data_IF_568254413046
#
_entry.id   IF_568254413046
#
_cell.length_a   1.000
_cell.length_b   1.000
_cell.length_c   1.000
_cell.angle_alpha   90.00
_cell.angle_beta   90.00
_cell.angle_gamma   90.00
#
_symmetry.space_group_name_H-M   'P 1'
#
loop_
_entity.id
_entity.type
_entity.pdbx_description
1 polymer ?
#
# COMPACT_ATOMS: atom_id res chain seq x y z
N UNK A 1 -3.32 -27.18 -36.14
CA UNK A 1 -2.54 -26.75 -35.23
C UNK A 1 -2.93 -25.70 -34.48
N UNK A 2 -3.99 -25.88 -33.61
CA UNK A 2 -5.15 -25.47 -33.42
C UNK A 2 -5.32 -24.01 -32.50
N UNK A 3 -5.89 -22.97 -32.84
CA UNK A 3 -6.11 -22.21 -32.17
C UNK A 3 -7.18 -22.04 -31.42
N UNK A 4 -6.96 -22.40 -30.35
CA UNK A 4 -7.96 -22.27 -29.31
C UNK A 4 -8.27 -20.98 -28.84
N UNK A 5 -9.51 -20.29 -29.90
CA UNK A 5 -9.65 -19.03 -29.64
C UNK A 5 -10.39 -19.22 -28.44
N UNK A 6 -9.94 -18.84 -26.43
CA UNK A 6 -11.35 -18.82 -26.15
C UNK A 6 -12.08 -17.93 -25.83
N UNK A 7 -13.29 -18.29 -26.58
CA UNK A 7 -14.54 -17.43 -26.14
C UNK A 7 -14.48 -16.73 -25.21
N UNK A 8 -15.09 -15.81 -24.83
CA UNK A 8 -14.84 -14.67 -23.34
C UNK A 8 -16.24 -14.96 -23.07
N UNK A 9 -16.76 -16.40 -21.91
CA UNK A 9 -17.57 -16.34 -22.12
C UNK A 9 -18.76 -15.31 -21.36
N UNK A 10 -20.06 -15.02 -21.38
CA UNK A 10 -20.82 -14.24 -21.59
C UNK A 10 -21.25 -13.67 -19.60
N UNK A 11 -20.88 -15.53 -19.39
CA UNK A 11 -20.50 -14.52 -17.61
C UNK A 11 -19.38 -14.24 -16.76
N UNK A 12 -18.13 -14.73 -17.32
CA UNK A 12 -16.94 -14.53 -17.29
C UNK A 12 -16.83 -12.41 -17.19
N UNK A 13 -17.35 -11.89 -18.58
CA UNK A 13 -17.47 -10.71 -18.62
C UNK A 13 -18.58 -10.18 -17.60
N UNK A 14 -19.68 -10.54 -17.56
CA UNK A 14 -20.27 -9.42 -16.45
C UNK A 14 -20.15 -9.95 -14.70
N UNK A 15 -19.01 -10.92 -14.27
CA UNK A 15 -18.73 -10.83 -13.13
C UNK A 15 -17.65 -9.97 -13.28
N UNK A 16 -16.49 -9.96 -13.84
CA UNK A 16 -15.71 -9.03 -14.18
C UNK A 16 -16.69 -7.35 -14.26
N UNK A 17 -17.47 -6.81 -14.38
CA UNK A 17 -18.44 -5.67 -14.56
C UNK A 17 -18.74 -5.90 -13.33
N UNK A 18 -19.09 -7.12 -12.38
CA UNK A 18 -19.68 -6.61 -10.77
C UNK A 18 -18.26 -6.47 -10.18
N UNK A 19 -17.07 -7.35 -10.16
CA UNK A 19 -16.57 -6.88 -9.22
C UNK A 19 -15.44 -5.76 -9.59
N UNK A 20 -15.57 -4.79 -11.10
CA UNK A 20 -15.35 -3.63 -11.07
C UNK A 20 -16.13 -2.70 -10.66
N UNK A 21 -17.22 -3.10 -10.40
CA UNK A 21 -18.00 -1.83 -9.60
C UNK A 21 -18.04 -2.25 -7.76
N UNK A 22 -18.13 -3.48 -7.49
CA UNK A 22 -17.89 -3.38 -5.94
C UNK A 22 -16.31 -2.66 -5.81
N UNK A 23 -16.21 -3.11 -6.49
CA UNK A 23 -14.13 -2.15 -6.14
C UNK A 23 -14.30 -0.70 -6.24
N UNK A 24 -14.69 0.12 -6.99
CA UNK A 24 -15.24 1.70 -7.21
C UNK A 24 -15.87 2.01 -5.77
N UNK A 25 -16.98 1.22 -5.80
CA UNK A 25 -17.91 1.62 -4.13
C UNK A 25 -16.91 1.03 -3.02
N UNK A 26 -16.21 0.39 -3.08
CA UNK A 26 -15.22 0.21 -1.84
C UNK A 26 -13.96 1.45 -1.62
N UNK A 27 -13.51 1.72 -3.24
CA UNK A 27 -12.43 2.96 -3.04
C UNK A 27 -13.23 4.11 -2.54
N UNK A 28 -14.86 4.38 -2.78
CA UNK A 28 -15.32 5.83 -2.30
C UNK A 28 -15.56 5.25 -1.01
N UNK A 29 -16.01 4.44 -0.39
CA UNK A 29 -15.94 4.44 1.03
C UNK A 29 -14.72 4.09 1.79
N UNK A 30 -13.55 3.61 0.97
CA UNK A 30 -11.85 4.01 1.78
C UNK A 30 -11.91 5.02 2.05
N UNK A 31 -12.38 6.38 1.12
CA UNK A 31 -11.76 8.07 1.23
C UNK A 31 -12.43 8.63 2.01
N UNK A 32 -13.54 8.25 2.06
CA UNK A 32 -14.82 8.47 3.70
C UNK A 32 -13.87 8.22 4.99
N UNK A 33 -13.22 7.00 5.07
CA UNK A 33 -12.81 6.87 6.51
C UNK A 33 -11.25 7.35 6.11
N UNK A 34 -11.07 7.26 5.37
CA UNK A 34 -9.54 8.52 5.32
C UNK A 34 -10.10 9.79 6.10
N UNK A 35 -11.43 10.31 5.50
CA UNK A 35 -11.41 11.88 5.84
C UNK A 35 -11.78 11.97 7.10
N UNK A 36 -12.86 10.59 7.23
CA UNK A 36 -13.51 10.60 9.24
C UNK A 36 -12.00 10.59 10.10
N UNK A 37 -11.08 9.73 9.42
CA UNK A 37 -10.05 9.10 10.49
C UNK A 37 -9.59 10.02 10.74
N UNK A 38 -8.81 11.29 9.72
CA UNK A 38 -8.03 12.61 10.05
C UNK A 38 -8.83 13.63 11.00
N UNK A 39 -10.05 13.59 10.74
CA UNK A 39 -11.12 14.34 11.70
C UNK A 39 -11.01 13.73 13.27
N UNK A 40 -10.98 12.14 13.37
CA UNK A 40 -10.81 11.85 14.13
C UNK A 40 -9.59 11.90 14.90
N UNK A 41 -8.32 11.66 14.27
CA UNK A 41 -6.93 12.03 15.07
C UNK A 41 -7.01 13.19 15.40
N UNK A 42 -7.64 14.64 14.42
CA UNK A 42 -7.56 15.78 14.86
C UNK A 42 -8.26 16.33 16.57
N UNK A 43 -9.57 15.33 16.86
CA UNK A 43 -10.59 16.01 17.57
C UNK A 43 -9.66 14.63 19.03
N UNK A 44 -9.36 13.78 18.77
CA UNK A 44 -7.96 13.06 19.75
C UNK A 44 -7.30 13.84 20.43
N UNK A 45 -6.60 14.38 19.72
CA UNK A 45 -5.58 14.96 20.09
C UNK A 45 -5.92 16.74 20.54
N UNK A 46 -7.00 16.98 20.32
CA UNK A 46 -7.68 18.20 20.84
C UNK A 46 -7.94 18.09 22.13
N UNK A 47 -8.66 16.80 22.18
CA UNK A 47 -9.08 16.34 23.73
C UNK A 47 -7.85 16.25 24.62
N UNK A 48 -6.90 15.76 24.07
CA UNK A 48 -5.34 15.44 24.92
C UNK A 48 -5.01 16.88 25.10
N UNK A 49 -5.21 17.64 24.78
CA UNK A 49 -4.14 19.04 25.13
C UNK A 49 -5.11 19.91 25.63
N UNK A 50 -5.90 19.52 26.23
CA UNK A 50 -7.32 20.63 26.95
C UNK A 50 -7.57 19.85 28.26
N UNK A 51 -7.35 18.43 28.31
CA UNK A 51 -7.38 17.71 29.43
C UNK A 51 -6.35 17.92 30.52
N UNK A 52 -6.67 18.21 31.79
CA UNK A 52 -5.88 18.31 32.65
C UNK A 52 -4.84 16.84 33.54
N UNK A 53 -3.51 17.68 33.40
CA UNK A 53 -2.51 18.37 33.49
C UNK A 53 -2.53 18.70 31.82
N UNK A 54 -2.84 20.35 31.97
CA UNK A 54 -3.24 20.94 30.91
C UNK A 54 -1.25 20.74 29.84
N UNK A 55 -1.26 20.90 28.43
CA UNK A 55 -0.03 21.04 27.72
C UNK A 55 1.15 19.94 28.34
N UNK A 56 0.87 18.43 29.20
CA UNK A 56 1.64 17.38 29.44
C UNK A 56 1.39 16.31 28.87
N UNK A 57 1.78 15.51 28.10
CA UNK A 57 1.22 14.25 26.88
C UNK A 57 2.09 13.43 28.22
N UNK A 58 1.50 12.29 28.32
CA UNK A 58 2.30 11.15 28.86
C UNK A 58 2.44 10.07 27.56
N UNK A 59 3.53 9.05 28.05
CA UNK A 59 4.14 8.27 26.86
C UNK A 59 2.85 7.45 26.45
N UNK A 60 1.78 7.29 27.28
CA UNK A 60 0.33 6.58 26.92
C UNK A 60 -0.04 7.29 26.05
N UNK A 61 0.03 9.07 26.38
CA UNK A 61 -1.54 9.49 25.60
C UNK A 61 -0.93 9.41 23.93
N UNK A 62 0.60 10.09 24.35
CA UNK A 62 1.09 9.93 22.94
C UNK A 62 1.21 8.80 21.91
N UNK A 63 1.59 7.58 23.10
CA UNK A 63 1.21 6.42 22.11
C UNK A 63 -0.15 5.96 21.73
N UNK A 64 -1.56 6.22 22.12
CA UNK A 64 -2.51 6.09 21.71
C UNK A 64 -2.74 6.72 20.68
N UNK A 65 -2.36 8.39 20.32
CA UNK A 65 -2.81 9.11 19.60
C UNK A 65 -1.38 8.86 18.33
N UNK A 66 -0.80 8.15 18.54
CA UNK A 66 -0.13 7.52 17.54
C UNK A 66 -0.77 5.99 16.85
N UNK A 67 -1.22 5.19 17.86
CA UNK A 67 -2.36 4.36 17.31
C UNK A 67 -3.28 5.15 16.16
N UNK A 68 -3.93 6.22 16.78
CA UNK A 68 -4.69 7.09 15.84
C UNK A 68 -4.74 7.06 14.77
N UNK A 69 -3.27 7.68 14.29
CA UNK A 69 -2.34 8.36 13.18
C UNK A 69 -2.12 7.12 12.50
N UNK A 70 -2.27 6.13 13.12
CA UNK A 70 -1.61 4.50 12.58
C UNK A 70 -3.02 3.62 11.72
N UNK A 71 -4.19 4.27 12.32
CA UNK A 71 -5.44 4.06 11.80
C UNK A 71 -5.74 4.63 10.68
N UNK A 72 -5.46 5.67 10.19
CA UNK A 72 -4.91 6.35 8.97
C UNK A 72 -4.20 5.79 8.53
N UNK A 73 -3.31 5.63 8.76
CA UNK A 73 -2.12 5.68 7.59
C UNK A 73 -2.12 3.85 7.31
N UNK A 74 -2.78 3.06 7.63
CA UNK A 74 -3.53 1.80 7.03
C UNK A 74 -4.66 1.89 6.76
N UNK A 75 -5.47 2.71 6.70
CA UNK A 75 -6.42 3.32 5.32
C UNK A 75 -5.82 3.73 4.53
N UNK A 76 -5.22 4.64 4.49
CA UNK A 76 -4.36 5.39 3.03
C UNK A 76 -3.43 4.34 2.41
N UNK A 77 -2.96 3.21 2.87
CA UNK A 77 -2.49 2.14 2.39
C UNK A 77 -3.28 1.09 1.37
N UNK A 78 -4.37 0.35 2.23
CA UNK A 78 -5.50 -0.17 1.65
C UNK A 78 -6.08 0.50 0.54
N UNK A 79 -6.53 1.95 0.63
CA UNK A 79 -6.85 2.64 -0.93
C UNK A 79 -5.64 2.79 -1.79
N UNK A 80 -4.56 3.02 -1.60
CA UNK A 80 -3.68 2.46 -2.64
C UNK A 80 -3.61 1.26 -3.52
N UNK A 81 -3.79 0.22 -2.62
CA UNK A 81 -3.54 -1.17 -2.81
C UNK A 81 -4.98 -1.39 -4.11
N UNK A 82 -6.44 -0.62 -3.29
CA UNK A 82 -7.42 -1.01 -4.19
C UNK A 82 -7.15 0.31 -5.15
N UNK A 83 -6.40 0.99 -5.38
CA UNK A 83 -6.90 2.02 -6.46
C UNK A 83 -5.69 1.54 -7.60
N UNK A 84 -4.73 0.47 -7.22
CA UNK A 84 -3.43 -0.11 -8.12
C UNK A 84 -5.07 -1.24 -9.14
N UNK A 85 -5.74 -1.74 -7.95
CA UNK A 85 -6.60 -3.34 -8.98
C UNK A 85 -7.49 -2.78 -9.86
N UNK A 86 -8.09 -1.34 -9.23
CA UNK A 86 -8.86 -0.13 -10.19
C UNK A 86 -8.37 -0.03 -11.52
N UNK A 87 -6.81 0.32 -11.37
CA UNK A 87 -6.06 0.92 -12.59
C UNK A 87 -5.52 -0.39 -13.82
N UNK A 88 -4.93 -1.24 -13.30
CA UNK A 88 -4.50 -2.54 -13.84
C UNK A 88 -5.36 -3.93 -13.11
N UNK A 89 -6.05 -4.24 -14.12
CA UNK A 89 -6.78 -5.26 -13.68
C UNK A 89 -5.93 -6.67 -13.52
N UNK A 90 -4.92 -6.75 -13.07
CA UNK A 90 -4.28 -7.78 -12.81
C UNK A 90 -2.99 -6.88 -11.29
N UNK A 91 -3.37 -7.93 -10.43
CA UNK A 91 -3.07 -8.11 -8.79
C UNK A 91 -1.05 -8.32 -8.82
N UNK A 92 -0.67 -7.23 -8.51
CA UNK A 92 0.60 -6.86 -8.68
C UNK A 92 1.28 -7.15 -7.11
N UNK A 93 1.39 -8.67 -7.28
CA UNK A 93 1.80 -9.21 -6.05
C UNK A 93 2.94 -8.05 -5.52
N UNK A 94 4.06 -7.88 -5.92
CA UNK A 94 5.21 -7.21 -5.71
C UNK A 94 4.51 -6.08 -4.84
N UNK A 95 3.68 -5.51 -5.14
CA UNK A 95 3.25 -3.77 -4.44
C UNK A 95 2.43 -4.20 -2.79
N UNK A 96 1.51 -5.65 -3.35
CA UNK A 96 0.80 -6.19 -1.98
C UNK A 96 1.61 -6.34 -1.26
N UNK A 97 2.67 -7.45 -1.52
CA UNK A 97 3.63 -7.34 -0.45
C UNK A 97 4.51 -6.51 0.32
N UNK A 98 5.03 -5.79 -0.71
CA UNK A 98 5.81 -4.40 -0.03
C UNK A 98 4.81 -3.10 0.65
N UNK A 99 3.79 -3.27 0.77
CA UNK A 99 2.69 -2.37 1.51
C UNK A 99 2.42 -3.68 2.38
N UNK A 100 2.48 -4.52 2.51
CA UNK A 100 2.11 -5.76 3.24
C UNK A 100 3.16 -5.59 5.00
N UNK A 101 4.65 -5.58 4.31
CA UNK A 101 5.92 -4.80 5.03
C UNK A 101 6.22 -3.71 5.45
N UNK A 102 5.75 -2.92 4.82
CA UNK A 102 5.22 -1.42 5.19
C UNK A 102 4.40 -1.47 6.35
N UNK A 103 3.57 -1.77 6.34
CA UNK A 103 2.56 -1.61 7.20
C UNK A 103 2.64 -2.60 8.97
N UNK A 104 3.80 -3.51 8.81
CA UNK A 104 4.10 -4.37 9.83
C UNK A 104 5.09 -3.51 10.29
N UNK A 105 5.87 -2.61 9.33
CA UNK A 105 7.47 -2.26 10.16
C UNK A 105 6.54 -0.50 10.49
N UNK A 106 5.56 -0.66 10.28
CA UNK A 106 4.75 1.18 10.56
C UNK A 106 4.06 0.53 11.92
N UNK A 107 3.92 -0.42 11.92
CA UNK A 107 3.03 -1.08 13.45
C UNK A 107 4.16 -1.41 14.74
N UNK A 108 5.76 -2.03 13.73
CA UNK A 108 6.79 -1.98 15.02
C UNK A 108 7.20 -0.90 15.54
N UNK A 109 7.25 0.27 15.03
CA UNK A 109 7.88 1.48 15.34
C UNK A 109 6.94 2.19 16.25
N UNK A 110 5.77 1.66 16.86
CA UNK A 110 4.60 2.42 17.71
C UNK A 110 4.45 1.13 18.69
N UNK A 111 4.77 0.21 18.68
CA UNK A 111 5.02 -0.97 19.97
C UNK A 111 5.51 -0.06 21.29
N UNK A 112 4.88 -0.53 22.00
CA UNK A 112 4.95 -0.14 23.53
C UNK A 112 5.71 -1.09 24.06
N UNK A 113 7.13 -1.23 24.45
CA UNK A 113 7.34 -2.34 24.51
C UNK A 113 7.57 -2.96 26.30
N UNK A 114 6.90 -1.83 27.18
CA UNK A 114 6.58 -1.89 28.58
C UNK A 114 4.81 -2.36 28.69
N UNK A 115 4.30 -3.01 27.90
CA UNK A 115 2.86 -3.30 27.54
C UNK A 115 2.82 -4.34 26.79
N UNK A 116 4.05 -4.60 25.88
CA UNK A 116 4.38 -5.84 24.86
C UNK A 116 4.87 -6.84 25.57
N UNK A 117 4.36 -8.21 25.68
CA UNK A 117 5.24 -9.32 26.09
C UNK A 117 6.55 -9.77 25.08
N UNK A 118 7.63 -10.35 25.50
CA UNK A 118 8.63 -10.39 24.70
C UNK A 118 8.42 -11.44 24.10
N UNK A 119 7.34 -12.66 24.42
CA UNK A 119 6.67 -13.30 23.08
C UNK A 119 6.45 -13.32 21.78
N UNK A 120 5.37 -11.60 22.24
CA UNK A 120 4.92 -11.15 20.72
C UNK A 120 5.38 -10.53 20.53
N UNK A 121 7.06 -9.84 20.54
CA UNK A 121 8.20 -9.18 19.63
C UNK A 121 8.96 -10.46 18.74
N UNK A 122 9.07 -11.31 19.61
CA UNK A 122 9.71 -12.77 18.59
C UNK A 122 8.68 -13.24 17.46
N UNK A 123 7.50 -13.12 18.28
CA UNK A 123 6.14 -13.80 17.30
C UNK A 123 6.13 -12.25 15.78
N UNK A 124 6.54 -11.39 16.31
CA UNK A 124 6.09 -10.37 15.00
C UNK A 124 7.79 -10.37 14.22
N UNK A 125 8.87 -10.71 14.85
CA UNK A 125 10.05 -11.12 14.36
C UNK A 125 10.01 -12.26 13.46
N UNK A 126 9.05 -13.12 13.72
CA UNK A 126 8.93 -14.59 13.08
C UNK A 126 8.28 -14.44 11.58
N UNK A 127 6.84 -13.21 11.85
CA UNK A 127 6.05 -13.01 10.71
C UNK A 127 6.68 -12.13 9.48
N UNK A 128 7.50 -10.95 9.72
CA UNK A 128 8.39 -10.03 9.26
C UNK A 128 8.87 -10.73 8.56
N UNK A 129 10.19 -11.78 8.99
CA UNK A 129 11.16 -12.65 8.38
C UNK A 129 10.64 -13.85 7.42
N UNK A 130 9.52 -13.76 7.64
CA UNK A 130 8.58 -15.05 6.76
C UNK A 130 8.25 -14.10 5.37
N UNK A 131 7.46 -12.82 5.76
CA UNK A 131 7.28 -12.22 5.10
C UNK A 131 8.54 -11.65 4.04
N UNK A 132 9.12 -11.16 4.68
CA UNK A 132 10.74 -10.72 3.90
C UNK A 132 11.13 -11.79 3.09
N UNK A 133 11.33 -13.23 3.47
CA UNK A 133 11.80 -14.12 2.48
C UNK A 133 10.80 -14.42 1.29
N UNK A 134 9.38 -14.29 1.51
CA UNK A 134 8.09 -14.27 0.75
C UNK A 134 8.52 -13.13 -0.37
N UNK A 135 8.74 -12.08 0.04
CA UNK A 135 9.13 -11.18 -0.76
C UNK A 135 10.26 -10.98 -1.74
N UNK A 136 11.48 -11.09 -1.12
CA UNK A 136 12.27 -11.47 -2.12
C UNK A 136 12.43 -12.83 -2.85
N UNK A 137 12.00 -14.02 -2.52
CA UNK A 137 11.73 -15.05 -3.73
C UNK A 137 10.72 -14.05 -4.83
N UNK A 138 9.23 -13.64 -4.28
CA UNK A 138 8.40 -13.29 -5.68
C UNK A 138 9.30 -11.99 -6.14
N UNK A 139 10.39 -11.01 -5.75
CA UNK A 139 11.06 -10.27 -6.75
C UNK A 139 12.28 -11.32 -7.62
N UNK A 140 12.72 -12.36 -6.85
CA UNK A 140 13.92 -12.87 -7.42
C UNK A 140 13.41 -13.91 -9.05
N UNK A 141 11.81 -14.36 -8.60
CA UNK A 141 11.49 -15.23 -9.63
C UNK A 141 11.00 -14.20 -10.78
N UNK A 142 10.44 -12.97 -9.81
CA UNK A 142 10.06 -12.38 -11.49
C UNK A 142 11.01 -11.46 -12.58
N UNK A 143 12.29 -11.67 -11.90
CA UNK A 143 13.76 -10.63 -12.22
C UNK A 143 13.99 -12.28 -13.62
N UNK A 144 13.78 -13.04 -13.53
CA UNK A 144 13.76 -14.48 -14.57
C UNK A 144 13.42 -13.91 -16.12
N UNK A 145 12.11 -13.65 -15.65
CA UNK A 145 11.16 -12.93 -17.04
C UNK A 145 11.26 -11.32 -17.38
N UNK A 146 11.44 -10.71 -16.27
CA UNK A 146 11.59 -9.59 -16.36
C UNK A 146 13.03 -9.49 -16.68
N UNK A 147 14.02 -9.82 -17.67
CA UNK A 147 15.21 -9.21 -18.12
C UNK A 147 14.76 -8.55 -19.87
N UNK A 148 13.56 -8.35 -19.73
CA UNK A 148 13.28 -7.74 -21.02
C UNK A 148 12.11 -6.26 -20.79
N UNK A 149 12.17 -6.03 -20.15
CA UNK A 149 11.87 -4.52 -19.27
C UNK A 149 12.52 -3.37 -18.61
N UNK A 150 13.59 -2.92 -19.51
CA UNK A 150 13.92 -1.85 -18.96
C UNK A 150 14.19 -0.72 -19.82
N UNK A 151 14.31 0.96 -19.58
CA UNK A 151 13.42 0.96 -18.73
C UNK A 151 12.30 2.34 -18.75
N UNK A 152 11.73 2.70 -17.62
CA UNK A 152 10.83 3.80 -17.43
C UNK A 152 10.94 5.13 -17.35
N UNK A 153 12.28 5.81 -18.25
CA UNK A 153 12.81 6.83 -18.38
C UNK A 153 13.37 6.96 -19.84
N UNK A 154 12.90 7.47 -20.86
CA UNK A 154 13.33 7.50 -22.29
C UNK A 154 14.30 8.13 -22.23
N UNK A 155 15.65 8.16 -22.64
CA UNK A 155 16.38 8.67 -22.82
C UNK A 155 16.18 10.05 -24.05
N UNK A 156 16.26 11.34 -23.47
CA UNK A 156 16.03 12.43 -24.33
C UNK A 156 16.71 12.47 -25.67
N UNK A 157 16.09 12.54 -26.25
CA UNK A 157 16.25 12.54 -27.93
C UNK A 157 16.02 14.16 -28.55
N UNK A 158 16.70 14.94 -28.16
CA UNK A 158 16.92 16.19 -28.78
C UNK A 158 18.32 16.02 -28.68
N UNK A 159 18.96 16.16 -29.17
CA UNK A 159 19.42 17.04 -30.93
C UNK A 159 20.07 16.68 -31.73
N UNK A 160 19.17 16.43 -32.77
CA UNK A 160 19.98 16.05 -34.13
C UNK A 160 18.86 16.47 -35.00
N UNK A 161 18.65 17.52 -35.31
CA UNK A 161 18.40 18.33 -36.91
C UNK A 161 18.43 20.44 -36.61
N UNK A 162 20.01 20.73 -36.67
CA UNK A 162 20.29 21.88 -37.12
C UNK A 162 21.71 21.64 -37.41
N UNK A 163 21.93 21.29 -38.51
CA UNK A 163 22.96 22.04 -39.46
C UNK A 163 23.45 20.53 -40.57
N UNK A 164 22.54 20.43 -41.26
CA UNK A 164 22.91 19.69 -42.79
C UNK A 164 22.05 20.59 -43.53
N UNK A 165 22.30 21.18 -44.28
CA UNK A 165 21.82 21.92 -45.64
C UNK A 165 22.36 23.11 -45.89
N UNK A 166 22.76 23.57 -47.37
CA UNK A 166 24.58 23.20 -47.79
C UNK A 166 24.39 24.28 -48.77
N UNK A 167 26.25 24.41 -49.15
CA UNK A 167 26.57 25.12 -50.09
C UNK A 167 27.55 23.97 -50.32
#
# INVERSE_FOLDING_TARGET
MDHHDHSDEPLILRLRAIIRFAVRVLALIMTAVILWGVVDVCWVLYQELISPPRFLLTISDILATFGAFMAVLIAIEIFVNICIYLREDLIHVQIVMATALMAIARKVIILDFNKTSPEYVWAIAGVVFAMSIGYFLVVNSSQTCIAMFDPIFPKDRHERHKAEKPE
#
